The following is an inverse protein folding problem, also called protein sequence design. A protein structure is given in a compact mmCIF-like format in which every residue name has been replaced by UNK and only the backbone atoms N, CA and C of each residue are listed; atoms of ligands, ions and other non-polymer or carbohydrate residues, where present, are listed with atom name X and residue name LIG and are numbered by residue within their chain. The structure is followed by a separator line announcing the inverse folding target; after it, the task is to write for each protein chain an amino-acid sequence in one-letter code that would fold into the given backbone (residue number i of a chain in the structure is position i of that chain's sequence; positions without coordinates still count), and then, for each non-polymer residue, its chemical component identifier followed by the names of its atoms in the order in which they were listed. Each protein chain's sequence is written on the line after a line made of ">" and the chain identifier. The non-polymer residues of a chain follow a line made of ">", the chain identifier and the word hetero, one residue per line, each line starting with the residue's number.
data_IF_325166838594
#
_entry.id   IF_325166838594
#
_cell.length_a   1.000
_cell.length_b   1.000
_cell.length_c   1.000
_cell.angle_alpha   90.00
_cell.angle_beta   90.00
_cell.angle_gamma   90.00
#
_symmetry.space_group_name_H-M   'P 1'
#
loop_
_entity.id
_entity.type
_entity.pdbx_description
1 polymer ?
#
# COMPACT_ATOMS: atom_id res chain seq x y z
N UNK A 1 1.40 -7.91 19.71
CA UNK A 1 0.61 -6.89 19.98
C UNK A 1 -0.66 -7.06 18.47
N UNK A 2 -1.61 -7.12 18.97
CA UNK A 2 -2.27 -7.22 17.75
C UNK A 2 -3.13 -5.70 17.45
N UNK A 3 -2.88 -4.77 16.47
CA UNK A 3 -3.13 -3.04 16.59
C UNK A 3 -4.53 -3.18 15.67
N UNK A 4 -5.14 -3.18 16.96
CA UNK A 4 -6.66 -2.77 16.12
C UNK A 4 -6.66 -1.74 14.85
N UNK A 5 -7.06 -1.67 13.53
CA UNK A 5 -7.33 -0.98 12.67
C UNK A 5 -7.92 0.22 12.96
N UNK A 6 -8.00 1.20 12.60
CA UNK A 6 -9.19 2.46 12.45
C UNK A 6 -10.13 2.30 11.99
N UNK A 7 -11.41 2.96 11.75
CA UNK A 7 -12.15 2.25 10.93
C UNK A 7 -11.98 3.03 9.30
N UNK A 8 -11.01 3.89 9.20
CA UNK A 8 -10.73 4.56 8.31
C UNK A 8 -9.51 3.21 7.49
N UNK A 9 -8.67 2.89 8.35
CA UNK A 9 -7.61 1.78 8.01
C UNK A 9 -8.33 0.45 7.37
N UNK A 10 -9.67 0.42 8.13
CA UNK A 10 -10.46 -1.11 7.72
C UNK A 10 -11.14 -1.26 6.19
N UNK A 11 -11.92 0.50 6.58
CA UNK A 11 -12.28 0.75 4.74
C UNK A 11 -11.66 0.63 3.90
N UNK A 12 -10.30 0.90 3.65
CA UNK A 12 -9.14 1.44 3.14
C UNK A 12 -8.90 0.04 2.69
N UNK A 13 -8.55 -0.79 3.49
CA UNK A 13 -8.46 -2.20 3.68
C UNK A 13 -8.85 -3.00 2.57
N UNK A 14 -10.53 -3.19 2.77
CA UNK A 14 -11.63 -3.64 2.15
C UNK A 14 -11.57 -3.28 0.74
N UNK A 15 -11.16 -2.19 0.48
CA UNK A 15 -10.87 -1.22 -0.66
C UNK A 15 -9.90 -2.04 -1.72
N UNK A 16 -8.76 -2.19 -0.56
CA UNK A 16 -7.20 -2.49 -1.41
C UNK A 16 -7.68 -4.15 -2.10
N UNK A 17 -8.51 -4.81 -0.84
CA UNK A 17 -8.81 -6.26 -1.42
C UNK A 17 -9.67 -6.53 -2.61
N UNK A 18 -10.68 -5.87 -2.43
CA UNK A 18 -11.41 -5.46 -4.62
C UNK A 18 -10.60 -4.94 -5.34
N UNK A 19 -9.39 -4.39 -5.24
CA UNK A 19 -8.43 -3.93 -6.33
C UNK A 19 -7.86 -5.10 -7.04
N UNK A 20 -7.41 -4.66 -8.67
CA UNK A 20 -6.89 -5.40 -9.75
C UNK A 20 -5.02 -5.30 -9.04
N UNK A 21 -4.07 -6.25 -9.31
CA UNK A 21 -3.30 -5.85 -8.82
C UNK A 21 -2.39 -4.81 -9.58
N UNK A 22 -2.50 -4.07 -10.52
CA UNK A 22 -2.23 -2.95 -11.43
C UNK A 22 -2.40 -1.81 -10.46
N UNK A 23 -3.97 -2.06 -10.33
CA UNK A 23 -4.70 -0.60 -9.51
C UNK A 23 -3.90 -0.32 -7.76
N UNK A 24 -3.57 -1.51 -7.63
CA UNK A 24 -3.01 -1.98 -6.08
C UNK A 24 -1.48 -1.46 -5.93
N UNK A 25 -0.88 -1.39 -7.10
CA UNK A 25 0.75 -1.07 -7.80
C UNK A 25 0.55 0.31 -7.94
N UNK A 26 -0.40 1.11 -8.10
CA UNK A 26 -0.61 2.48 -8.66
C UNK A 26 -0.94 3.07 -7.14
N UNK A 27 -2.08 2.54 -6.68
CA UNK A 27 -2.34 2.92 -5.52
C UNK A 27 -1.22 2.93 -4.36
N UNK A 28 0.09 2.24 -4.16
CA UNK A 28 1.32 1.93 -3.40
C UNK A 28 2.22 2.97 -4.23
N UNK A 29 2.42 3.13 -5.22
CA UNK A 29 3.16 4.10 -6.20
C UNK A 29 2.76 5.72 -5.63
N UNK A 30 1.79 5.89 -5.56
CA UNK A 30 0.81 6.95 -5.34
C UNK A 30 0.92 7.54 -4.04
N UNK A 31 0.93 7.07 -2.94
CA UNK A 31 1.45 6.54 -1.37
C UNK A 31 2.76 7.15 -1.72
N UNK A 32 3.67 6.26 -2.07
CA UNK A 32 4.95 6.60 -1.37
C UNK A 32 5.46 8.11 -2.06
N UNK A 33 5.18 8.68 -2.95
CA UNK A 33 4.98 9.96 -4.01
C UNK A 33 4.54 11.10 -3.06
N UNK A 34 3.41 10.28 -1.85
CA UNK A 34 2.68 11.22 -1.36
C UNK A 34 3.40 11.84 0.13
N UNK A 35 4.04 10.41 0.35
CA UNK A 35 4.88 10.23 1.82
C UNK A 35 6.07 11.09 1.79
N UNK A 36 6.71 11.56 0.43
CA UNK A 36 8.01 12.27 0.01
C UNK A 36 7.53 13.67 -0.04
N UNK A 37 6.07 14.36 -0.25
CA UNK A 37 6.16 15.18 -0.15
C UNK A 37 5.37 16.14 0.39
N UNK A 38 4.85 15.19 2.10
CA UNK A 38 3.94 15.84 3.05
C UNK A 38 4.61 16.07 4.79
N UNK A 39 4.24 16.77 5.54
CA UNK A 39 4.57 16.81 6.68
C UNK A 39 4.26 15.47 7.50
N UNK A 40 4.96 15.76 8.61
CA UNK A 40 4.92 14.56 9.58
C UNK A 40 3.80 13.98 10.14
N UNK A 41 3.01 14.77 10.33
CA UNK A 41 1.68 14.16 10.60
C UNK A 41 0.53 13.54 9.71
N UNK A 42 1.01 14.06 8.49
CA UNK A 42 0.27 13.45 7.31
C UNK A 42 0.84 12.50 6.92
N UNK A 43 2.26 12.36 7.01
CA UNK A 43 3.25 11.14 6.58
C UNK A 43 2.37 9.44 7.76
N UNK A 44 1.56 10.03 8.76
CA UNK A 44 1.39 8.71 9.91
C UNK A 44 0.55 7.86 9.31
N UNK A 45 -0.59 8.72 8.33
CA UNK A 45 -1.73 7.98 7.82
C UNK A 45 -1.79 7.71 6.70
N UNK A 46 -0.46 8.19 5.93
CA UNK A 46 0.23 7.72 4.13
C UNK A 46 1.13 6.66 4.98
N UNK A 47 1.64 6.42 5.88
CA UNK A 47 2.37 5.39 6.46
C UNK A 47 1.68 4.36 6.77
N UNK A 48 0.31 4.33 7.50
CA UNK A 48 -0.44 3.24 7.93
C UNK A 48 -1.02 2.57 6.52
N UNK A 49 -0.80 2.94 5.75
CA UNK A 49 -2.02 3.15 3.97
C UNK A 49 -0.53 1.89 3.47
N UNK A 50 0.17 2.56 3.48
CA UNK A 50 2.17 1.96 2.80
C UNK A 50 1.74 0.59 3.35
N UNK A 51 1.85 0.30 5.16
CA UNK A 51 1.44 -0.95 5.26
C UNK A 51 0.72 -1.43 4.62
N UNK A 52 -0.48 -1.16 4.68
CA UNK A 52 -1.55 -2.04 4.21
C UNK A 52 -1.88 -2.59 2.96
N UNK A 53 -1.50 -1.38 2.37
CA UNK A 53 -0.88 -2.24 0.87
C UNK A 53 0.33 -3.36 0.52
N UNK A 54 1.33 -3.15 1.61
CA UNK A 54 2.27 -4.10 1.35
C UNK A 54 1.34 -5.72 2.14
N UNK A 55 0.91 -5.09 2.86
CA UNK A 55 0.38 -6.31 3.61
C UNK A 55 -0.85 -7.38 2.40
N UNK A 56 -1.55 -6.64 1.81
CA UNK A 56 -2.08 -6.68 0.86
C UNK A 56 -1.37 -7.98 -0.88
N UNK A 57 -0.68 -7.18 -0.97
CA UNK A 57 0.47 -7.59 -2.06
C UNK A 57 1.07 -8.94 -1.31
N UNK A 58 1.82 -8.93 0.22
CA UNK A 58 2.15 -10.20 0.80
C UNK A 58 1.07 -11.37 0.56
N UNK A 59 -0.02 -11.00 0.84
CA UNK A 59 -1.04 -12.09 0.24
C UNK A 59 -1.05 -12.39 -0.87
N UNK A 60 -1.24 -11.37 -1.65
CA UNK A 60 -1.65 -12.10 -3.14
C UNK A 60 -0.58 -12.81 -3.78
N UNK A 61 0.97 -12.12 -3.48
CA UNK A 61 2.47 -12.84 -3.57
C UNK A 61 3.17 -13.33 -2.50
N UNK A 62 2.82 -14.40 -1.87
CA UNK A 62 3.63 -14.63 -0.69
C UNK A 62 5.11 -14.99 -0.77
N UNK A 63 6.13 -14.03 0.20
CA UNK A 63 7.38 -14.13 -0.15
C UNK A 63 7.99 -13.85 -1.02
N UNK A 64 7.38 -12.81 -1.88
CA UNK A 64 7.88 -12.14 -2.60
C UNK A 64 8.25 -10.60 -2.61
N UNK A 65 8.18 -10.44 -1.69
CA UNK A 65 9.12 -9.27 -0.95
C UNK A 65 8.51 -7.74 -1.71
N UNK A 66 7.49 -7.63 -2.21
CA UNK A 66 7.16 -6.47 -3.16
C UNK A 66 7.83 -6.68 -4.54
N UNK A 67 8.84 -8.03 -4.89
CA UNK A 67 9.39 -8.32 -6.32
C UNK A 67 8.21 -7.67 -7.95
N UNK A 68 6.85 -8.18 -7.13
CA UNK A 68 5.96 -7.76 -8.69
C UNK A 68 5.74 -6.22 -8.60
N UNK A 69 5.45 -5.71 -7.51
CA UNK A 69 5.67 -4.07 -7.22
C UNK A 69 6.47 -3.38 -8.01
N UNK A 70 7.86 -4.01 -7.69
CA UNK A 70 8.62 -3.36 -8.05
C UNK A 70 9.34 -3.85 -9.67
N UNK A 71 8.94 -4.69 -10.20
CA UNK A 71 9.19 -4.95 -11.42
C UNK A 71 7.97 -4.78 -12.33
N UNK A 72 6.64 -4.19 -11.55
CA UNK A 72 5.62 -3.33 -12.68
C UNK A 72 6.31 -2.12 -12.73
N UNK A 73 6.45 -1.65 -11.55
CA UNK A 73 7.36 0.15 -11.37
C UNK A 73 8.19 0.01 -12.65
N UNK A 74 9.57 -0.72 -12.93
CA UNK A 74 10.49 -0.61 -13.82
C UNK A 74 9.55 -0.91 -15.12
N UNK A 75 8.45 -1.57 -15.43
CA UNK A 75 8.01 -1.33 -16.84
C UNK A 75 7.10 -0.40 -17.14
N UNK A 76 6.90 0.18 -15.63
CA UNK A 76 6.17 1.58 -16.46
C UNK A 76 6.91 3.13 -17.10
N UNK A 77 7.88 2.74 -16.99
CA UNK A 77 9.11 3.72 -17.35
C UNK A 77 9.30 3.77 -18.50
#
# INVERSE_FOLDING_TARGET
>A
MSTRLSASEQEFAARLEAMSDVELFETRDGLESTSERTSFDKNCDTFAKIVLTESVIERRFPGQLLQPYKAWRKYRI
#
